data_IF_810925883149
#
_entry.id   IF_810925883149
#
_cell.length_a   1.000
_cell.length_b   1.000
_cell.length_c   1.000
_cell.angle_alpha   90.00
_cell.angle_beta   90.00
_cell.angle_gamma   90.00
#
_symmetry.space_group_name_H-M   'P 1'
#
loop_
_entity.id
_entity.type
_entity.pdbx_description
1 polymer ?
#
# COMPACT_ATOMS: atom_id res chain seq x y z
N UNK A 1 45.67 -52.95 20.14
CA UNK A 1 44.32 -53.88 20.58
C UNK A 1 43.63 -52.84 21.23
N UNK A 2 42.78 -52.24 20.76
CA UNK A 2 41.37 -51.13 20.99
C UNK A 2 40.68 -51.11 20.27
N UNK A 3 39.29 -51.38 20.19
CA UNK A 3 38.24 -51.55 19.72
C UNK A 3 37.43 -49.82 18.91
N UNK A 4 37.39 -50.09 18.00
CA UNK A 4 36.56 -49.23 17.13
C UNK A 4 35.08 -49.26 17.47
N UNK A 5 34.49 -48.53 18.33
CA UNK A 5 32.91 -48.72 18.06
C UNK A 5 32.36 -47.74 16.94
N UNK A 6 31.86 -48.19 15.98
CA UNK A 6 30.94 -47.33 14.75
C UNK A 6 29.57 -46.99 15.47
N UNK A 7 29.26 -45.70 15.76
CA UNK A 7 27.98 -45.33 15.54
C UNK A 7 27.49 -45.40 14.44
N UNK A 8 26.24 -46.66 14.44
CA UNK A 8 25.54 -46.18 12.98
C UNK A 8 24.14 -45.23 13.47
N UNK A 9 24.57 -44.49 12.49
CA UNK A 9 23.26 -43.32 11.66
C UNK A 9 22.04 -44.26 11.45
N UNK A 10 21.20 -44.51 12.32
CA UNK A 10 20.09 -44.83 11.14
C UNK A 10 19.33 -44.26 10.39
N UNK A 11 19.51 -44.24 8.81
CA UNK A 11 18.22 -43.38 7.78
C UNK A 11 17.08 -44.21 8.23
N UNK A 12 15.95 -43.47 8.55
CA UNK A 12 14.85 -43.61 8.32
C UNK A 12 13.85 -42.75 7.60
N UNK A 13 14.30 -41.99 5.96
CA UNK A 13 13.63 -41.50 5.63
C UNK A 13 11.95 -42.68 4.93
N UNK A 14 10.79 -41.87 5.91
CA UNK A 14 9.92 -42.36 5.27
C UNK A 14 8.96 -41.33 3.90
N UNK A 15 8.49 -41.97 2.82
CA UNK A 15 8.45 -42.08 2.08
C UNK A 15 7.06 -41.55 2.13
N UNK A 16 6.51 -40.12 1.68
CA UNK A 16 5.22 -39.29 1.81
C UNK A 16 4.77 -39.53 0.68
N UNK A 17 3.67 -40.44 1.50
CA UNK A 17 2.34 -40.73 0.37
C UNK A 17 1.65 -39.76 -0.72
N UNK A 18 1.79 -39.46 -2.28
CA UNK A 18 0.82 -38.58 -2.63
C UNK A 18 -0.81 -38.94 -2.11
N UNK A 19 -1.11 -37.62 -1.64
CA UNK A 19 -2.74 -37.25 -1.60
C UNK A 19 -3.06 -37.53 -2.97
N UNK A 20 -4.21 -38.86 -3.31
CA UNK A 20 -5.37 -39.14 -4.62
C UNK A 20 -5.67 -37.49 -4.16
N UNK A 21 -6.06 -36.48 -4.78
CA UNK A 21 -6.96 -35.97 -4.95
C UNK A 21 -8.60 -36.14 -5.45
N UNK A 22 -9.34 -36.49 -5.04
CA UNK A 22 -10.84 -36.74 -5.32
C UNK A 22 -11.10 -35.87 -5.65
N UNK A 23 -12.20 -36.39 -7.18
CA UNK A 23 -13.36 -35.11 -7.74
C UNK A 23 -13.94 -34.56 -7.32
N UNK A 24 -14.25 -33.60 -6.06
CA UNK A 24 -15.38 -32.99 -5.36
C UNK A 24 -15.45 -31.97 -6.08
N UNK A 25 -16.40 -31.98 -7.41
CA UNK A 25 -17.25 -31.51 -8.17
C UNK A 25 -18.86 -30.96 -6.83
N UNK A 26 -18.07 -29.86 -6.29
CA UNK A 26 -18.91 -29.33 -5.80
C UNK A 26 -19.42 -28.01 -7.21
N UNK A 27 -20.65 -28.46 -7.51
CA UNK A 27 -21.43 -27.04 -8.20
C UNK A 27 -21.75 -26.09 -7.33
N UNK A 28 -21.35 -25.16 -7.37
CA UNK A 28 -21.83 -23.80 -7.03
C UNK A 28 -22.96 -23.18 -7.88
N UNK A 29 -24.21 -23.70 -7.43
CA UNK A 29 -25.19 -22.74 -7.48
C UNK A 29 -25.32 -21.43 -7.91
N UNK A 30 -24.89 -21.05 -9.20
CA UNK A 30 -24.81 -19.75 -9.16
C UNK A 30 -26.31 -19.22 -9.13
N UNK A 31 -26.82 -18.46 -7.85
CA UNK A 31 -27.81 -17.28 -7.65
C UNK A 31 -27.82 -16.29 -9.01
N UNK A 32 -28.85 -17.31 -9.55
CA UNK A 32 -29.51 -16.71 -10.91
C UNK A 32 -30.55 -15.53 -10.07
N UNK A 33 -30.24 -14.02 -10.34
CA UNK A 33 -31.22 -13.24 -10.13
C UNK A 33 -31.94 -13.56 -11.18
N UNK A 34 -33.01 -13.94 -10.68
CA UNK A 34 -34.45 -14.45 -11.72
C UNK A 34 -34.93 -12.93 -11.79
N UNK A 35 -34.50 -12.49 -13.02
CA UNK A 35 -34.98 -11.25 -13.83
C UNK A 35 -36.78 -11.70 -13.78
N UNK A 36 -37.52 -11.20 -12.70
CA UNK A 36 -38.98 -11.45 -13.06
C UNK A 36 -39.44 -10.07 -13.99
N UNK A 37 -39.23 -10.39 -15.30
CA UNK A 37 -40.03 -9.74 -16.07
C UNK A 37 -41.68 -9.89 -15.84
N UNK A 38 -42.15 -9.25 -15.34
CA UNK A 38 -43.33 -9.10 -14.98
C UNK A 38 -44.07 -9.44 -16.99
N UNK A 39 -44.75 -10.58 -16.64
CA UNK A 39 -45.10 -10.82 -17.84
C UNK A 39 -46.37 -9.82 -18.32
N UNK A 40 -46.71 -9.21 -19.18
CA UNK A 40 -47.61 -8.38 -19.50
C UNK A 40 -48.55 -9.14 -20.15
N UNK A 41 -49.57 -9.56 -19.38
CA UNK A 41 -50.85 -10.30 -19.37
C UNK A 41 -51.44 -9.08 -20.83
N UNK A 42 -50.94 -10.17 -22.21
CA UNK A 42 -51.56 -9.13 -23.07
C UNK A 42 -53.39 -10.02 -23.49
N UNK A 43 -54.11 -9.92 -22.33
CA UNK A 43 -55.54 -10.87 -22.35
C UNK A 43 -56.47 -8.86 -21.96
N UNK A 44 -55.55 -8.15 -21.63
CA UNK A 44 -56.57 -6.84 -21.32
C UNK A 44 -56.15 -6.01 -22.71
N UNK A 45 -56.95 -6.96 -23.85
CA UNK A 45 -57.26 -5.93 -25.07
C UNK A 45 -58.43 -5.31 -24.91
N UNK A 46 -58.77 -4.81 -23.81
CA UNK A 46 -60.53 -3.93 -23.83
C UNK A 46 -60.46 -3.11 -24.73
N UNK A 47 -61.38 -3.95 -25.90
CA UNK A 47 -62.10 -3.62 -27.31
C UNK A 47 -62.78 -2.35 -27.33
N UNK A 48 -62.06 -1.66 -27.84
CA UNK A 48 -62.81 -0.07 -27.79
C UNK A 48 -63.62 0.01 -28.59
N UNK A 49 -64.92 -0.19 -28.74
CA UNK A 49 -65.57 -0.35 -29.91
C UNK A 49 -65.89 1.34 -30.51
N UNK A 50 -64.75 1.37 -31.76
CA UNK A 50 -65.26 2.41 -32.55
C UNK A 50 -66.27 2.64 -32.91
N UNK A 51 -67.25 4.16 -31.99
CA UNK A 51 -68.48 4.23 -32.51
C UNK A 51 -68.14 5.49 -33.77
N UNK A 52 -68.17 5.16 -35.21
CA UNK A 52 -67.87 5.98 -36.09
C UNK A 52 -68.89 7.26 -36.53
N UNK A 53 -69.84 7.65 -35.12
CA UNK A 53 -70.94 8.94 -35.25
C UNK A 53 -69.92 9.95 -34.53
N UNK A 54 -68.95 9.64 -34.15
CA UNK A 54 -68.22 10.88 -33.93
C UNK A 54 -67.52 11.95 -34.28
N UNK A 55 -67.95 12.52 -35.53
CA UNK A 55 -67.61 13.93 -35.99
C UNK A 55 -66.29 14.41 -34.94
N UNK A 56 -65.39 13.83 -34.71
CA UNK A 56 -64.44 14.96 -34.31
C UNK A 56 -64.12 15.77 -35.36
N UNK A 57 -65.23 17.04 -35.05
CA UNK A 57 -64.63 18.76 -35.81
C UNK A 57 -62.79 18.57 -35.31
N UNK A 58 -62.14 17.98 -36.24
CA UNK A 58 -60.17 18.18 -36.54
C UNK A 58 -59.96 19.87 -36.53
N UNK A 59 -60.28 20.44 -35.47
CA UNK A 59 -59.65 22.12 -35.39
C UNK A 59 -58.17 22.32 -35.40
N UNK A 60 -58.08 21.95 -36.89
CA UNK A 60 -57.22 21.88 -37.30
C UNK A 60 -56.30 23.16 -37.36
N UNK A 61 -56.03 23.80 -35.89
CA UNK A 61 -54.96 25.19 -35.43
C UNK A 61 -53.92 25.21 -36.68
N UNK A 62 -53.45 26.27 -37.31
CA UNK A 62 -51.91 25.56 -37.78
C UNK A 62 -51.22 25.93 -37.47
N UNK A 63 -50.73 24.81 -36.33
CA UNK A 63 -49.49 25.31 -35.63
C UNK A 63 -48.38 25.78 -36.43
N UNK A 64 -48.37 27.28 -36.37
CA UNK A 64 -47.15 27.96 -36.86
C UNK A 64 -45.88 27.57 -36.43
N UNK A 65 -45.42 27.84 -37.44
CA UNK A 65 -43.62 27.30 -37.86
C UNK A 65 -42.98 27.80 -36.64
N UNK A 66 -43.40 28.81 -35.99
CA UNK A 66 -43.02 29.69 -34.71
C UNK A 66 -43.07 28.97 -33.20
N UNK A 67 -43.61 28.03 -33.56
CA UNK A 67 -44.34 27.60 -32.24
C UNK A 67 -43.15 26.34 -31.90
N UNK A 68 -42.65 25.61 -33.33
CA UNK A 68 -41.74 24.09 -33.21
C UNK A 68 -40.74 24.79 -33.31
N UNK A 69 -40.20 25.97 -33.64
CA UNK A 69 -38.81 26.57 -33.63
C UNK A 69 -38.32 26.93 -31.75
N UNK A 70 -39.32 27.52 -31.12
CA UNK A 70 -39.33 27.80 -30.27
C UNK A 70 -39.53 26.66 -29.19
N UNK A 71 -40.04 25.64 -29.35
CA UNK A 71 -40.23 24.34 -28.73
C UNK A 71 -38.61 23.49 -28.90
N UNK A 72 -37.84 23.27 -29.86
CA UNK A 72 -36.76 22.65 -30.05
C UNK A 72 -35.45 24.32 -29.47
N UNK A 73 -35.58 25.12 -29.94
CA UNK A 73 -34.44 26.08 -29.02
C UNK A 73 -34.71 25.63 -27.52
N UNK A 74 -35.69 25.79 -26.88
CA UNK A 74 -36.13 25.10 -25.28
C UNK A 74 -35.34 24.16 -25.13
N UNK A 75 -35.63 22.74 -25.83
CA UNK A 75 -34.94 21.90 -25.70
C UNK A 75 -33.17 21.71 -25.83
N UNK A 76 -33.08 22.39 -26.77
CA UNK A 76 -31.69 22.65 -26.92
C UNK A 76 -30.92 23.20 -25.71
N UNK A 77 -31.65 24.67 -25.49
CA UNK A 77 -30.94 25.33 -24.40
C UNK A 77 -30.91 24.62 -22.89
N UNK A 78 -31.83 23.25 -22.53
CA UNK A 78 -32.15 22.89 -21.91
C UNK A 78 -30.79 21.18 -21.80
N UNK A 79 -31.39 21.02 -22.72
CA UNK A 79 -29.44 19.84 -23.00
C UNK A 79 -28.45 20.92 -22.44
N UNK A 80 -27.80 21.90 -23.27
CA UNK A 80 -26.73 22.61 -23.15
C UNK A 80 -26.90 22.78 -21.69
N UNK A 81 -27.75 22.97 -20.80
CA UNK A 81 -27.55 23.71 -19.25
C UNK A 81 -26.79 22.16 -18.34
N UNK A 82 -27.79 21.35 -18.88
CA UNK A 82 -27.57 19.86 -18.17
C UNK A 82 -26.08 19.37 -18.69
N UNK A 83 -25.90 19.62 -19.87
CA UNK A 83 -23.84 19.24 -20.28
C UNK A 83 -23.11 20.32 -19.33
N UNK A 84 -23.33 21.74 -19.18
CA UNK A 84 -22.77 22.53 -18.48
C UNK A 84 -22.82 22.26 -16.95
N UNK A 85 -23.75 21.89 -16.32
CA UNK A 85 -23.97 21.30 -15.06
C UNK A 85 -23.06 20.28 -14.66
N UNK A 86 -22.77 19.17 -15.53
CA UNK A 86 -22.28 17.99 -15.86
C UNK A 86 -20.74 18.45 -15.55
N UNK A 87 -20.14 18.81 -17.01
CA UNK A 87 -18.66 19.80 -16.86
C UNK A 87 -18.27 20.56 -15.72
N UNK A 88 -19.17 21.21 -14.76
CA UNK A 88 -18.90 22.48 -13.97
C UNK A 88 -19.07 21.19 -12.66
N UNK A 89 -19.60 20.20 -12.57
CA UNK A 89 -19.59 18.95 -11.29
C UNK A 89 -18.21 18.06 -11.13
N UNK A 90 -17.92 17.45 -12.89
CA UNK A 90 -16.59 16.73 -12.89
C UNK A 90 -15.62 17.77 -12.69
N UNK A 91 -15.42 18.96 -13.50
CA UNK A 91 -14.23 19.67 -13.40
C UNK A 91 -14.51 20.11 -11.78
N UNK A 92 -15.30 20.15 -11.16
CA UNK A 92 -15.41 20.36 -9.34
C UNK A 92 -14.26 19.24 -8.99
N UNK A 93 -15.25 18.09 -9.28
CA UNK A 93 -14.59 16.25 -8.71
C UNK A 93 -13.19 16.21 -8.96
N UNK A 94 -12.30 16.54 -10.25
CA UNK A 94 -11.48 16.58 -10.82
C UNK A 94 -10.34 17.39 -10.43
N UNK A 95 -10.83 18.53 -10.23
CA UNK A 95 -9.79 19.50 -8.86
C UNK A 95 -10.06 19.26 -7.43
N UNK A 96 -10.66 18.94 -6.60
CA UNK A 96 -10.97 18.27 -5.30
C UNK A 96 -10.14 17.08 -5.15
N UNK A 97 -10.17 16.39 -6.18
CA UNK A 97 -9.48 15.21 -6.10
C UNK A 97 -7.64 15.38 -6.75
N UNK A 98 -7.22 15.92 -6.42
CA UNK A 98 -6.34 16.62 -6.62
C UNK A 98 -5.28 16.09 -5.43
N UNK A 99 -4.65 15.90 -5.71
CA UNK A 99 -3.78 15.47 -4.11
C UNK A 99 -1.80 15.84 -4.49
N UNK A 100 -1.50 16.97 -5.49
CA UNK A 100 -0.19 17.96 -5.36
C UNK A 100 0.54 17.84 -4.35
N UNK A 101 1.44 17.77 -4.19
CA UNK A 101 2.65 18.23 -3.38
C UNK A 101 3.45 17.36 -1.93
N UNK A 102 3.80 17.98 -0.90
CA UNK A 102 4.61 16.89 -0.69
C UNK A 102 3.96 16.24 0.82
N UNK A 103 4.21 15.43 1.31
CA UNK A 103 3.12 14.40 2.20
C UNK A 103 3.59 13.89 3.29
N UNK A 104 3.11 13.37 4.34
CA UNK A 104 3.60 12.32 5.38
C UNK A 104 3.20 11.76 6.07
N UNK A 105 3.18 10.52 6.00
CA UNK A 105 2.03 9.58 6.98
C UNK A 105 3.01 9.24 8.35
N UNK A 106 2.74 9.90 9.66
CA UNK A 106 3.01 9.07 11.10
C UNK A 106 2.61 8.03 11.09
N UNK A 107 1.25 7.72 10.91
CA UNK A 107 0.60 6.80 11.47
C UNK A 107 1.39 5.68 10.66
N UNK A 108 1.51 5.44 9.18
CA UNK A 108 2.59 4.55 8.60
C UNK A 108 3.74 4.41 9.07
N UNK A 109 4.44 4.91 9.27
CA UNK A 109 6.00 5.43 9.83
C UNK A 109 5.74 4.51 10.85
N UNK A 110 5.01 4.85 12.14
CA UNK A 110 4.61 3.97 13.54
C UNK A 110 4.63 2.41 13.25
N UNK A 111 3.22 1.98 11.86
CA UNK A 111 3.23 0.50 11.84
C UNK A 111 4.30 -0.36 11.08
N UNK A 112 5.34 0.58 10.30
CA UNK A 112 6.37 0.47 9.61
C UNK A 112 7.34 -0.08 10.57
N UNK A 113 7.44 1.07 11.78
CA UNK A 113 8.25 0.44 13.24
C UNK A 113 8.40 -0.44 13.76
N UNK A 114 6.82 -0.81 13.94
CA UNK A 114 5.99 -1.81 14.97
C UNK A 114 6.59 -3.17 14.20
N UNK A 115 6.37 -3.41 12.92
CA UNK A 115 6.56 -4.09 11.97
C UNK A 115 8.66 -4.79 11.64
N UNK A 116 9.23 -3.83 11.68
CA UNK A 116 10.64 -3.88 11.88
C UNK A 116 10.93 -4.42 13.37
N UNK A 117 10.45 -3.98 14.39
CA UNK A 117 10.56 -4.45 15.79
C UNK A 117 10.43 -6.26 15.89
N UNK A 118 9.06 -6.47 15.03
CA UNK A 118 8.67 -7.68 15.05
C UNK A 118 9.57 -8.56 14.61
N UNK A 119 9.68 -8.31 13.11
CA UNK A 119 10.98 -8.77 12.27
C UNK A 119 12.28 -9.05 12.71
N UNK A 120 12.94 -7.70 14.01
CA UNK A 120 14.16 -7.67 14.15
C UNK A 120 14.16 -8.95 15.35
N UNK A 121 13.11 -8.89 15.80
CA UNK A 121 12.70 -10.01 17.35
C UNK A 121 12.91 -11.04 16.40
N UNK A 122 12.01 -11.22 15.66
CA UNK A 122 11.69 -13.09 15.18
C UNK A 122 13.01 -13.80 14.62
N UNK A 123 13.42 -12.40 13.39
CA UNK A 123 14.84 -13.28 12.60
C UNK A 123 15.81 -13.18 12.92
N UNK A 124 16.43 -12.20 13.92
CA UNK A 124 17.66 -11.77 14.74
C UNK A 124 18.07 -12.09 16.04
N UNK A 125 18.97 -12.92 16.58
CA UNK A 125 19.49 -12.56 17.92
C UNK A 125 20.20 -11.91 18.22
N UNK A 126 20.36 -10.89 17.30
CA UNK A 126 20.62 -9.42 16.97
C UNK A 126 19.65 -8.50 18.65
N UNK A 127 18.91 -8.90 18.39
CA UNK A 127 17.57 -8.12 19.25
C UNK A 127 18.69 -8.44 20.38
N UNK A 128 18.71 -9.20 20.68
CA UNK A 128 19.35 -9.72 22.45
C UNK A 128 20.66 -9.40 22.74
N UNK A 129 21.02 -8.68 21.89
CA UNK A 129 22.54 -8.01 22.11
C UNK A 129 22.18 -6.47 22.41
N UNK A 130 21.00 -5.82 22.41
CA UNK A 130 20.84 -4.79 22.55
C UNK A 130 20.40 -4.74 23.98
N UNK A 131 20.99 -3.65 24.56
CA UNK A 131 20.72 -3.29 25.83
C UNK A 131 18.77 -3.26 26.19
N UNK A 132 18.32 -4.02 27.30
CA UNK A 132 17.05 -3.53 27.40
C UNK A 132 16.29 -2.27 27.08
N UNK A 133 15.52 -1.89 26.40
CA UNK A 133 14.71 -0.53 25.91
C UNK A 133 15.78 -0.29 24.84
N UNK A 134 16.62 -0.46 24.23
CA UNK A 134 16.91 0.15 22.99
C UNK A 134 16.60 -0.48 22.19
N UNK A 135 15.90 0.07 20.50
CA UNK A 135 15.91 -0.34 19.73
C UNK A 135 17.09 -0.01 18.81
N UNK A 136 16.93 -0.66 17.73
CA UNK A 136 17.88 -0.65 16.37
C UNK A 136 18.00 0.53 15.46
N UNK A 137 16.78 0.62 15.12
CA UNK A 137 15.97 1.97 14.70
C UNK A 137 15.16 2.84 15.59
N UNK A 138 15.41 4.36 15.26
CA UNK A 138 14.95 5.04 16.19
C UNK A 138 13.92 6.20 15.48
N UNK A 139 14.48 6.18 14.02
CA UNK A 139 13.19 7.02 13.47
C UNK A 139 12.93 7.14 12.01
N UNK A 140 11.37 6.65 11.80
CA UNK A 140 11.13 6.11 10.67
C UNK A 140 10.51 7.38 9.94
N UNK A 141 10.75 7.92 8.69
CA UNK A 141 9.90 8.63 7.93
C UNK A 141 9.24 8.18 6.65
N UNK A 142 7.98 8.08 6.58
CA UNK A 142 7.34 7.88 5.24
C UNK A 142 6.82 9.58 4.32
N UNK A 143 7.42 9.76 3.57
CA UNK A 143 6.96 10.52 2.44
C UNK A 143 6.69 10.67 1.52
N UNK A 144 5.61 10.93 0.67
CA UNK A 144 5.05 11.16 -0.29
C UNK A 144 5.17 12.17 -1.25
N UNK A 145 5.70 12.66 -2.28
CA UNK A 145 6.04 13.77 -3.18
C UNK A 145 4.92 13.30 -4.26
N UNK A 146 4.06 13.98 -4.53
CA UNK A 146 3.69 14.10 -5.69
C UNK A 146 3.50 15.67 -7.11
N UNK A 147 4.10 15.03 -8.16
CA UNK A 147 4.52 16.34 -8.86
C UNK A 147 3.84 15.86 -10.14
N UNK A 148 3.13 16.07 -11.01
CA UNK A 148 2.28 16.05 -12.53
C UNK A 148 1.64 14.68 -12.53
N UNK A 149 0.95 14.71 -11.58
CA UNK A 149 0.15 12.79 -11.47
C UNK A 149 1.05 11.83 -11.19
N UNK A 150 2.33 11.91 -10.94
CA UNK A 150 3.41 11.18 -10.63
C UNK A 150 3.59 11.12 -8.84
N UNK A 151 3.51 9.78 -8.17
CA UNK A 151 3.42 9.53 -6.58
C UNK A 151 4.79 9.16 -7.07
N UNK A 152 5.48 9.56 -5.70
CA UNK A 152 7.20 9.10 -4.99
C UNK A 152 6.86 8.40 -3.70
N UNK A 153 6.39 7.50 -3.64
CA UNK A 153 6.66 6.92 -1.96
C UNK A 153 7.96 6.78 -1.73
N UNK A 154 8.53 7.32 -0.39
CA UNK A 154 9.73 7.35 -0.06
C UNK A 154 9.59 7.02 1.45
N UNK A 155 10.48 5.93 1.98
CA UNK A 155 11.20 5.92 3.41
C UNK A 155 12.14 5.46 4.02
N UNK A 156 12.30 5.99 4.80
CA UNK A 156 13.46 6.47 5.79
C UNK A 156 13.40 6.25 7.05
N UNK A 157 14.56 5.72 7.66
CA UNK A 157 15.24 4.98 9.04
C UNK A 157 16.38 5.63 9.21
N UNK A 158 16.70 5.69 10.83
CA UNK A 158 17.56 6.60 11.40
C UNK A 158 18.78 5.12 11.71
N UNK A 159 19.45 4.39 12.21
CA UNK A 159 20.31 3.67 12.57
C UNK A 159 20.47 3.86 14.22
N UNK A 160 20.08 3.29 15.31
CA UNK A 160 20.70 3.47 16.30
C UNK A 160 22.26 3.24 16.64
N UNK A 161 23.23 3.64 15.57
CA UNK A 161 24.49 3.44 15.91
C UNK A 161 25.10 3.82 17.23
N UNK A 162 24.87 4.79 17.99
CA UNK A 162 25.53 4.90 19.41
C UNK A 162 24.78 3.89 20.22
N UNK A 163 23.69 3.63 20.08
CA UNK A 163 23.24 2.69 21.06
C UNK A 163 24.04 1.03 20.33
N UNK A 164 24.29 0.91 19.76
CA UNK A 164 24.60 -0.09 19.07
C UNK A 164 26.57 -0.34 19.73
N UNK A 165 26.89 0.71 19.68
CA UNK A 165 27.98 0.84 19.97
C UNK A 165 28.29 1.04 21.62
N UNK A 166 27.01 1.15 22.45
CA UNK A 166 26.90 1.06 24.08
C UNK A 166 27.00 -0.35 23.86
N UNK A 167 25.93 -1.23 23.27
CA UNK A 167 25.33 -2.65 23.36
C UNK A 167 26.88 -3.49 23.20
N UNK A 168 28.10 -3.02 22.43
CA UNK A 168 29.20 -3.72 21.80
C UNK A 168 29.86 -3.37 22.93
N UNK A 169 30.10 -2.51 23.49
CA UNK A 169 30.94 -2.19 25.10
C UNK A 169 30.51 -2.96 26.02
N UNK A 170 29.40 -2.76 26.13
CA UNK A 170 28.91 -4.26 27.38
C UNK A 170 28.64 -5.10 26.93
N UNK A 171 28.88 -6.00 25.95
CA UNK A 171 29.24 -7.42 25.88
C UNK A 171 30.66 -7.35 25.94
N UNK A 172 31.39 -6.34 25.28
CA UNK A 172 32.79 -7.03 25.91
C UNK A 172 33.13 -6.77 27.31
N UNK A 173 32.29 -5.70 27.92
CA UNK A 173 32.63 -5.96 29.68
C UNK A 173 32.06 -7.14 30.30
N UNK A 174 31.16 -7.73 29.83
CA UNK A 174 30.40 -9.32 30.57
C UNK A 174 31.66 -10.16 29.71
N UNK A 175 31.74 -10.19 28.05
CA UNK A 175 32.69 -10.97 28.21
C UNK A 175 33.84 -11.00 28.79
N UNK A 176 34.63 -10.40 29.04
CA UNK A 176 35.85 -10.19 30.10
C UNK A 176 35.67 -10.35 31.35
N UNK A 177 34.59 -9.91 32.44
CA UNK A 177 33.98 -10.91 33.14
C UNK A 177 33.75 -11.88 33.16
N UNK A 178 33.21 -12.82 32.18
CA UNK A 178 32.82 -14.16 32.37
C UNK A 178 34.28 -14.93 31.96
N UNK A 179 35.08 -14.07 31.47
CA UNK A 179 36.74 -15.49 31.15
C UNK A 179 37.78 -14.98 32.12
N UNK A 180 37.51 -14.34 32.93
CA UNK A 180 38.54 -13.67 33.75
C UNK A 180 39.68 -12.49 33.21
N UNK A 181 40.43 -12.25 34.17
CA UNK A 181 42.29 -11.20 33.57
C UNK A 181 42.63 -12.18 32.57
N UNK A 182 42.97 -13.35 32.36
CA UNK A 182 44.13 -14.13 31.47
C UNK A 182 43.75 -13.85 30.09
N UNK A 183 42.20 -13.48 29.62
CA UNK A 183 41.87 -13.00 28.36
C UNK A 183 41.64 -11.47 28.26
N UNK A 184 41.51 -10.24 29.35
CA UNK A 184 41.79 -9.38 29.14
C UNK A 184 42.55 -8.51 28.10
N UNK A 185 43.68 -8.79 27.75
CA UNK A 185 44.57 -8.62 27.07
C UNK A 185 44.17 -8.94 25.94
N UNK A 186 43.49 -9.93 25.23
CA UNK A 186 43.13 -10.22 24.20
C UNK A 186 41.55 -9.97 23.54
N UNK A 187 40.58 -9.68 24.78
CA UNK A 187 39.42 -8.64 25.08
C UNK A 187 40.04 -7.30 24.45
N UNK A 188 41.27 -6.67 24.89
CA UNK A 188 41.29 -5.16 24.43
C UNK A 188 42.02 -5.12 23.20
N UNK A 189 42.50 -5.78 22.90
CA UNK A 189 42.78 -6.11 21.27
C UNK A 189 41.66 -6.28 20.41
N UNK A 190 41.06 -6.57 20.29
CA UNK A 190 39.53 -6.83 19.33
C UNK A 190 38.43 -5.48 20.48
N UNK A 191 39.16 -4.82 21.24
CA UNK A 191 37.74 -3.36 21.38
C UNK A 191 38.05 -2.54 20.49
N UNK A 192 37.20 -2.13 19.80
CA UNK A 192 37.32 -0.35 18.81
C UNK A 192 36.76 0.23 19.41
N UNK A 193 37.79 1.40 19.32
CA UNK A 193 37.12 2.54 19.85
C UNK A 193 35.90 3.22 18.96
N UNK A 194 35.10 4.19 19.70
CA UNK A 194 33.83 4.75 19.09
C UNK A 194 34.15 4.65 17.64
N UNK A 195 35.09 5.57 17.43
CA UNK A 195 35.80 6.12 16.32
C UNK A 195 35.68 5.06 15.19
N UNK A 196 36.52 4.06 15.35
CA UNK A 196 36.85 2.29 14.59
C UNK A 196 35.74 2.13 14.42
N UNK A 197 34.90 1.59 15.44
CA UNK A 197 33.52 1.27 14.87
C UNK A 197 32.15 1.77 14.38
N UNK A 198 32.83 2.96 14.68
CA UNK A 198 31.76 3.79 13.74
C UNK A 198 32.25 3.60 12.14
N UNK A 199 33.38 4.27 11.97
CA UNK A 199 33.80 3.36 10.24
C UNK A 199 33.91 2.48 9.90
N UNK A 200 33.47 1.48 10.79
CA UNK A 200 33.76 -0.27 10.18
C UNK A 200 31.79 -0.39 10.19
N UNK A 201 31.01 0.07 11.36
CA UNK A 201 29.37 0.22 11.11
C UNK A 201 29.43 0.75 9.62
N UNK A 202 29.54 2.08 9.39
CA UNK A 202 28.75 2.59 8.21
C UNK A 202 29.83 2.13 6.83
N UNK A 203 30.97 1.41 6.73
CA UNK A 203 30.76 0.41 5.69
C UNK A 203 30.78 -1.05 5.48
N UNK A 204 30.28 -1.51 6.52
CA UNK A 204 29.01 -2.55 6.73
C UNK A 204 27.92 -2.44 5.95
N UNK A 205 27.07 -1.00 6.61
CA UNK A 205 25.97 -0.83 5.99
C UNK A 205 25.72 -0.67 4.90
N UNK A 206 27.38 0.06 4.52
CA UNK A 206 27.04 0.44 3.07
C UNK A 206 27.19 -0.59 1.99
N UNK A 207 27.92 -2.00 2.59
CA UNK A 207 28.24 -3.27 1.49
C UNK A 207 27.02 -3.98 1.37
N UNK A 208 26.00 -3.83 2.41
CA UNK A 208 24.88 -5.16 3.01
C UNK A 208 23.80 -4.18 2.42
N UNK A 209 23.79 -2.98 2.41
CA UNK A 209 22.32 -2.23 1.69
C UNK A 209 22.18 -2.94 0.56
N UNK A 210 21.20 -2.85 -0.35
CA UNK A 210 20.57 -3.11 -1.69
C UNK A 210 20.39 -1.83 -2.13
N UNK A 211 20.77 -2.10 -3.79
CA UNK A 211 21.49 -0.87 -4.35
C UNK A 211 20.52 0.45 -4.57
N UNK A 212 19.11 -0.26 -4.21
CA UNK A 212 17.83 0.73 -4.31
C UNK A 212 18.02 1.62 -2.96
N UNK A 213 18.90 1.23 -1.97
CA UNK A 213 18.72 2.04 -0.78
C UNK A 213 20.15 3.36 -0.71
N UNK A 214 19.96 4.16 -0.37
CA UNK A 214 20.83 5.13 -0.07
C UNK A 214 20.97 5.56 1.48
N UNK A 215 22.45 5.63 1.80
CA UNK A 215 22.85 5.58 3.34
C UNK A 215 23.76 6.71 3.25
N UNK A 216 23.30 7.66 4.34
CA UNK A 216 24.21 9.19 5.32
C UNK A 216 24.81 8.52 6.22
N UNK A 217 25.97 8.59 6.07
CA UNK A 217 26.71 8.13 7.29
C UNK A 217 27.04 9.24 8.10
N UNK A 218 26.70 10.81 8.23
CA UNK A 218 26.28 11.57 9.00
C UNK A 218 25.22 11.65 9.87
N UNK A 219 24.52 11.11 9.48
CA UNK A 219 22.67 10.90 9.75
C UNK A 219 22.62 9.64 10.37
N UNK A 220 23.27 8.89 9.79
CA UNK A 220 23.01 7.15 10.08
C UNK A 220 21.42 7.16 9.34
N UNK A 221 21.17 7.81 8.57
CA UNK A 221 19.69 7.54 7.64
C UNK A 221 19.63 6.60 6.46
N UNK A 222 18.81 5.96 6.48
CA UNK A 222 18.74 5.33 5.29
C UNK A 222 17.47 5.20 4.44
N UNK A 223 17.49 5.60 3.08
CA UNK A 223 16.39 5.98 2.48
C UNK A 223 16.24 5.37 1.12
N UNK A 224 14.88 4.52 1.17
CA UNK A 224 14.74 3.65 0.07
C UNK A 224 13.28 4.63 -0.63
N UNK A 225 12.95 4.38 -1.77
CA UNK A 225 11.69 4.33 -2.74
C UNK A 225 10.78 3.18 -2.77
N UNK A 226 9.53 3.61 -2.14
CA UNK A 226 9.10 2.31 -1.74
C UNK A 226 7.64 1.69 -2.93
N UNK A 227 7.56 2.72 -3.97
CA UNK A 227 6.81 2.84 -4.74
C UNK A 227 6.98 4.37 -5.51
N UNK A 228 7.11 4.38 -6.99
CA UNK A 228 6.50 5.18 -7.74
C UNK A 228 5.34 4.83 -8.62
N UNK A 229 4.37 5.54 -8.93
CA UNK A 229 3.23 5.32 -9.40
C UNK A 229 2.70 6.51 -10.30
N UNK A 230 1.24 6.34 -11.26
CA UNK A 230 0.41 7.06 -11.81
C UNK A 230 -0.60 7.17 -10.97
N UNK A 231 -1.17 8.89 -10.98
CA UNK A 231 -2.26 8.75 -10.33
C UNK A 231 -3.34 9.61 -11.21
N UNK A 232 -4.74 8.53 -11.34
CA UNK A 232 -5.52 8.91 -12.45
C UNK A 232 -6.16 8.97 -11.38
N UNK A 233 -6.56 11.17 -11.80
CA UNK A 233 -8.14 11.93 -10.44
C UNK A 233 -9.25 11.45 -10.74
N UNK A 234 -9.78 10.96 -11.70
CA UNK A 234 -11.30 10.76 -12.07
C UNK A 234 -11.36 9.60 -11.63
N UNK A 235 -10.57 8.77 -11.42
CA UNK A 235 -10.51 7.15 -10.66
C UNK A 235 -10.26 7.44 -9.23
N UNK A 236 -9.51 8.25 -8.71
CA UNK A 236 -8.90 8.26 -7.59
C UNK A 236 -8.09 7.30 -7.35
N UNK A 237 -7.20 6.78 -8.38
CA UNK A 237 -6.24 5.74 -8.16
C UNK A 237 -4.77 5.94 -8.08
N UNK A 238 -4.36 5.50 -7.14
CA UNK A 238 -2.75 5.71 -7.93
C UNK A 238 -2.03 4.30 -8.65
N UNK A 239 -1.80 3.88 -9.39
CA UNK A 239 -1.33 3.04 -10.19
C UNK A 239 0.34 2.53 -9.74
N UNK A 240 0.47 1.66 -8.96
CA UNK A 240 2.17 1.32 -8.86
C UNK A 240 3.19 1.40 -10.34
N UNK A 241 3.66 1.68 -10.72
CA UNK A 241 4.57 2.15 -12.12
C UNK A 241 5.85 1.03 -11.61
N UNK A 242 6.72 1.53 -10.67
CA UNK A 242 7.30 0.80 -10.19
C UNK A 242 7.78 0.46 -8.36
N UNK A 243 7.67 -0.82 -8.05
CA UNK A 243 7.77 -1.20 -6.58
C UNK A 243 9.27 -1.13 -6.52
N UNK A 244 9.48 -0.84 -4.69
CA UNK A 244 10.94 -0.98 -4.40
C UNK A 244 11.31 -2.49 -3.92
N UNK A 245 12.44 -2.68 -3.36
CA UNK A 245 12.34 -4.07 -2.42
C UNK A 245 11.53 -4.73 -1.73
N UNK A 246 11.07 -3.92 -1.20
CA UNK A 246 9.59 -4.40 -0.28
C UNK A 246 8.65 -5.04 -0.84
N UNK A 247 8.24 -6.24 0.01
CA UNK A 247 6.88 -7.36 -1.16
C UNK A 247 5.61 -5.94 -0.47
N UNK A 248 5.77 -5.21 0.15
CA UNK A 248 4.80 -4.20 0.09
C UNK A 248 3.67 -3.51 -0.69
N UNK A 249 4.64 -3.35 -1.44
CA UNK A 249 3.75 -2.63 -3.12
C UNK A 249 4.47 -3.33 -4.18
N UNK A 250 3.63 -4.05 -5.47
CA UNK A 250 3.83 -4.83 -6.24
C UNK A 250 3.78 -3.84 -7.66
N UNK A 251 4.59 -3.96 -8.72
CA UNK A 251 4.28 -3.26 -9.99
C UNK A 251 2.60 -3.53 -10.44
N UNK A 252 1.89 -2.88 -11.11
CA UNK A 252 0.80 -2.85 -11.53
C UNK A 252 -0.58 -2.95 -10.16
N UNK A 253 0.42 -2.77 -8.78
CA UNK A 253 -1.33 -2.46 -7.81
C UNK A 253 -1.95 -1.19 -8.24
N UNK A 254 -3.27 -1.55 -8.03
CA UNK A 254 -4.14 -0.18 -8.04
C UNK A 254 -4.71 0.54 -6.70
N UNK A 255 -4.00 1.65 -6.06
CA UNK A 255 -4.31 1.62 -4.94
C UNK A 255 -5.37 3.05 -4.52
N UNK A 256 -6.66 2.50 -4.22
CA UNK A 256 -7.41 3.81 -4.50
C UNK A 256 -7.19 4.84 -2.88
N UNK A 257 -7.42 6.52 -3.62
CA UNK A 257 -7.20 6.89 -2.22
C UNK A 257 -8.56 8.27 -2.24
N UNK A 258 -8.72 8.60 -1.17
CA UNK A 258 -9.73 9.75 -0.68
C UNK A 258 -9.31 11.04 -0.54
N UNK A 259 -9.06 12.32 -0.95
CA UNK A 259 -9.28 13.28 -0.36
C UNK A 259 -9.61 13.79 0.83
N UNK A 260 -9.10 14.36 1.66
CA UNK A 260 -10.00 15.64 2.78
C UNK A 260 -9.27 16.59 2.78
N UNK A 261 -9.75 17.60 3.68
CA UNK A 261 -9.14 18.83 3.93
C UNK A 261 -8.13 18.88 4.41
N UNK A 262 -6.87 17.64 5.32
CA UNK A 262 -5.81 17.95 5.87
C UNK A 262 -4.59 17.24 4.80
N UNK A 263 -5.78 16.10 3.77
CA UNK A 263 -4.57 15.74 3.42
C UNK A 263 -5.32 14.26 2.12
N UNK A 264 -4.79 12.90 2.54
CA UNK A 264 -6.07 12.84 1.36
C UNK A 264 -5.18 10.72 2.40
N UNK A 265 -6.31 10.11 1.96
CA UNK A 265 -6.26 8.78 2.64
C UNK A 265 -5.93 7.40 1.45
N UNK A 266 -4.84 6.40 1.45
CA UNK A 266 -5.11 5.53 0.32
C UNK A 266 -6.18 4.09 1.34
N UNK A 267 -6.58 3.82 0.75
CA UNK A 267 -7.59 2.85 1.09
C UNK A 267 -7.14 1.07 1.40
N UNK A 268 -7.41 0.29 2.21
CA UNK A 268 -7.70 -1.00 2.19
C UNK A 268 -6.27 -1.42 1.88
N UNK A 269 -4.96 -1.18 2.26
CA UNK A 269 -4.00 -1.28 1.88
C UNK A 269 -3.72 -3.15 2.50
N UNK A 270 -3.79 -3.69 1.78
CA UNK A 270 -3.80 -5.46 1.83
C UNK A 270 -3.04 -5.89 3.35
N UNK A 271 -1.56 -5.38 3.79
CA UNK A 271 -1.11 -5.52 4.87
C UNK A 271 -0.54 -4.42 5.66
N UNK A 272 -1.48 -2.77 5.39
CA UNK A 272 -1.18 -1.81 6.31
C UNK A 272 -2.90 -1.40 6.43
N UNK A 273 -3.87 -1.86 6.03
CA UNK A 273 -4.85 -1.21 6.50
C UNK A 273 -4.81 0.09 5.57
N UNK A 274 -5.74 1.27 5.83
CA UNK A 274 -5.69 2.76 5.78
C UNK A 274 -4.54 3.43 5.86
N UNK A 275 -3.87 4.05 4.82
CA UNK A 275 -2.91 4.89 5.08
C UNK A 275 -3.13 6.47 4.94
N UNK A 276 -3.04 7.16 6.01
CA UNK A 276 -3.51 8.40 5.90
C UNK A 276 -2.05 9.06 6.06
N UNK A 277 -2.28 10.18 4.70
CA UNK A 277 -1.24 11.69 4.56
C UNK A 277 -1.29 12.73 4.90
N UNK A 278 -0.66 13.34 5.63
CA UNK A 278 -1.28 14.65 5.80
C UNK A 278 -0.25 15.58 5.20
N UNK A 279 -0.28 17.09 5.21
CA UNK A 279 0.80 18.28 4.86
C UNK A 279 1.84 17.73 5.37
N UNK A 280 2.98 18.21 5.00
CA UNK A 280 4.14 18.23 5.48
C UNK A 280 4.18 19.94 5.85
N UNK A 281 4.12 20.23 7.09
CA UNK A 281 4.40 21.65 7.82
C UNK A 281 5.17 22.27 7.51
#
# INVERSE_FOLDING_TARGET
MTKEEGLSLGETAHPLKPHKMGPSGALMEGNRATNKFKEFNADRMVSVQFNPSQQVKESKEPVTSKNIVGMVSGVIAAILTILLIVCLVMGYRYRAASIEGDWTSPTFSEKMLATLKDTANTKNKVSNALPQGQNLITDINTAMSITDNKAHLKVSFVYNRKGLYQAYQSRVTELKGQYGEEFSEVFDSYSLSEKDYYKQFDETVKKELPKSYTYDAKTCRVTTTAFTGDINRWEQTITVDKAGDSDAFKKGDVLDYTPNNEGFTIKAHSEFGDISFTKNK
#
